data_IF_895108584753
#
_entry.id   IF_895108584753
#
_cell.length_a   1.000
_cell.length_b   1.000
_cell.length_c   1.000
_cell.angle_alpha   90.00
_cell.angle_beta   90.00
_cell.angle_gamma   90.00
#
_symmetry.space_group_name_H-M   'P 1'
#
loop_
_entity.id
_entity.type
_entity.pdbx_description
1 polymer ?
#
# COMPACT_ATOMS: atom_id res chain seq x y z
N UNK A 1 19.03 0.55 -23.28
CA UNK A 1 18.90 0.13 -23.26
C UNK A 1 17.34 -1.17 -23.89
N UNK A 2 17.50 -1.64 -24.49
CA UNK A 2 15.99 -2.74 -24.72
C UNK A 2 16.02 -3.30 -22.90
N UNK A 3 14.54 -3.79 -22.61
CA UNK A 3 14.49 -4.61 -21.38
C UNK A 3 14.87 -6.14 -22.08
N UNK A 4 15.12 -7.31 -21.75
CA UNK A 4 15.09 -8.09 -22.11
C UNK A 4 13.85 -9.23 -21.65
N UNK A 5 12.92 -9.42 -22.04
CA UNK A 5 11.96 -9.76 -21.48
C UNK A 5 11.19 -11.02 -21.75
N UNK A 6 10.55 -12.07 -21.58
CA UNK A 6 10.79 -13.32 -21.83
C UNK A 6 9.11 -13.22 -22.95
N UNK A 7 9.03 -14.11 -23.83
CA UNK A 7 7.77 -13.55 -24.85
C UNK A 7 6.47 -13.71 -24.04
N UNK A 8 5.74 -12.75 -24.13
CA UNK A 8 4.57 -12.52 -23.75
C UNK A 8 3.92 -14.43 -23.91
N UNK A 9 3.41 -14.89 -24.67
CA UNK A 9 3.07 -15.72 -24.92
C UNK A 9 3.14 -16.85 -23.49
N UNK A 10 4.30 -16.75 -23.73
CA UNK A 10 5.11 -17.95 -22.87
C UNK A 10 4.58 -17.47 -21.29
N UNK A 11 4.89 -16.74 -20.60
CA UNK A 11 4.35 -15.85 -19.41
C UNK A 11 3.12 -15.85 -19.11
N UNK A 12 2.09 -16.31 -19.98
CA UNK A 12 0.52 -16.89 -19.80
C UNK A 12 0.31 -18.00 -19.91
N UNK A 13 1.24 -18.57 -20.42
CA UNK A 13 1.29 -20.09 -20.46
C UNK A 13 1.45 -20.60 -19.04
N UNK A 14 2.71 -20.39 -18.94
CA UNK A 14 3.28 -20.44 -17.42
C UNK A 14 2.58 -20.26 -16.34
N UNK A 15 1.97 -19.30 -16.14
CA UNK A 15 0.79 -18.65 -15.20
C UNK A 15 -0.43 -19.45 -15.13
N UNK A 16 -1.14 -19.87 -16.34
CA UNK A 16 -1.84 -20.78 -16.55
C UNK A 16 -1.90 -22.39 -16.36
N UNK A 17 -0.64 -22.73 -16.57
CA UNK A 17 -0.17 -23.90 -16.07
C UNK A 17 0.35 -24.39 -14.67
N UNK A 18 0.55 -22.95 -14.01
CA UNK A 18 1.50 -23.19 -12.58
C UNK A 18 0.38 -23.04 -11.95
N UNK A 19 -0.83 -22.27 -11.92
CA UNK A 19 -2.18 -22.13 -11.23
C UNK A 19 -3.28 -23.26 -11.29
N UNK A 20 -3.02 -23.74 -12.19
CA UNK A 20 -4.03 -24.98 -12.91
C UNK A 20 -3.22 -26.37 -12.34
N UNK A 21 -1.64 -26.49 -12.34
CA UNK A 21 -0.91 -27.64 -12.10
C UNK A 21 -1.02 -28.84 -12.99
N UNK A 22 -1.68 -28.08 -13.93
CA UNK A 22 -1.74 -28.96 -15.60
C UNK A 22 -1.37 -28.48 -16.59
N UNK A 23 -0.82 -28.95 -17.75
CA UNK A 23 -0.86 -28.26 -18.87
C UNK A 23 -2.10 -28.65 -19.98
N UNK A 24 -2.49 -29.37 -19.23
CA UNK A 24 -3.97 -29.88 -20.20
C UNK A 24 -4.84 -28.92 -19.74
N UNK A 25 -5.06 -28.96 -18.59
CA UNK A 25 -6.10 -27.93 -18.27
C UNK A 25 -5.70 -25.93 -18.43
N UNK A 26 -4.59 -25.90 -18.86
CA UNK A 26 -3.90 -24.44 -19.13
C UNK A 26 -4.31 -24.22 -21.08
N UNK A 27 -4.30 -25.48 -21.62
CA UNK A 27 -4.70 -25.77 -22.78
C UNK A 27 -5.44 -25.07 -22.97
N UNK A 28 -6.67 -25.94 -22.29
CA UNK A 28 -7.95 -25.78 -22.46
C UNK A 28 -8.70 -24.63 -22.03
N UNK A 29 -7.87 -23.31 -21.10
CA UNK A 29 -8.42 -22.04 -20.38
C UNK A 29 -7.61 -21.25 -21.22
N UNK A 30 -6.33 -21.44 -22.22
CA UNK A 30 -6.23 -20.53 -22.80
C UNK A 30 -6.64 -20.96 -24.53
N UNK A 31 -6.94 -22.08 -24.72
CA UNK A 31 -7.88 -22.38 -26.23
C UNK A 31 -6.37 -22.48 -27.20
N UNK A 32 -6.09 -23.40 -26.65
CA UNK A 32 -4.80 -23.96 -27.99
C UNK A 32 -4.53 -24.96 -27.41
N UNK A 33 -3.81 -26.12 -28.09
CA UNK A 33 -3.15 -27.02 -27.88
C UNK A 33 -2.15 -28.09 -27.05
N UNK A 34 -2.25 -29.00 -26.36
CA UNK A 34 -1.74 -29.03 -25.42
C UNK A 34 -0.04 -29.28 -25.65
N UNK A 35 0.98 -29.73 -26.61
CA UNK A 35 1.56 -29.69 -27.77
C UNK A 35 2.28 -28.09 -27.72
N UNK A 36 1.40 -27.02 -27.73
CA UNK A 36 1.65 -25.35 -27.82
C UNK A 36 2.15 -25.13 -26.52
N UNK A 37 1.25 -25.78 -25.40
CA UNK A 37 1.41 -25.43 -24.04
C UNK A 37 3.00 -25.80 -23.60
N UNK A 38 3.57 -27.21 -24.10
CA UNK A 38 4.93 -27.70 -23.97
C UNK A 38 6.33 -26.97 -24.41
N UNK A 39 6.04 -26.52 -25.54
CA UNK A 39 6.85 -25.64 -26.75
C UNK A 39 6.51 -24.16 -25.79
N UNK A 40 5.56 -23.62 -25.25
CA UNK A 40 5.95 -22.34 -24.74
C UNK A 40 6.47 -22.50 -23.16
N UNK A 41 6.48 -23.27 -22.89
CA UNK A 41 7.29 -23.95 -21.64
C UNK A 41 8.22 -23.90 -21.46
N UNK A 42 9.50 -24.65 -22.47
CA UNK A 42 10.34 -24.77 -23.36
C UNK A 42 10.90 -23.56 -23.41
N UNK A 43 10.35 -22.82 -24.05
CA UNK A 43 10.49 -21.61 -24.80
C UNK A 43 11.33 -20.51 -23.68
N UNK A 44 10.36 -20.84 -22.38
CA UNK A 44 10.85 -19.95 -21.35
C UNK A 44 11.27 -20.55 -20.39
N UNK A 45 11.85 -21.70 -20.64
CA UNK A 45 12.41 -22.58 -19.46
C UNK A 45 14.23 -22.39 -20.19
N UNK A 46 14.16 -22.54 -21.46
CA UNK A 46 15.11 -22.09 -22.15
C UNK A 46 15.87 -20.75 -22.15
N UNK A 47 14.91 -19.97 -22.14
CA UNK A 47 15.00 -18.25 -22.13
C UNK A 47 15.72 -18.21 -20.81
N UNK A 48 15.20 -18.60 -19.65
CA UNK A 48 15.57 -18.48 -18.06
C UNK A 48 16.96 -19.24 -17.83
N UNK A 49 17.05 -20.01 -18.64
CA UNK A 49 18.28 -20.97 -18.75
C UNK A 49 18.29 -22.02 -17.27
N UNK A 50 16.82 -22.37 -16.93
CA UNK A 50 16.71 -23.44 -15.65
C UNK A 50 15.17 -24.04 -16.23
N UNK A 51 15.21 -25.38 -15.69
CA UNK A 51 13.29 -26.01 -15.69
C UNK A 51 12.55 -24.92 -14.09
N UNK A 52 11.37 -24.74 -15.00
CA UNK A 52 10.43 -24.62 -13.74
C UNK A 52 9.35 -25.93 -13.13
N UNK A 53 9.36 -26.46 -14.17
CA UNK A 53 8.25 -27.52 -13.89
C UNK A 53 8.93 -28.77 -13.35
N UNK A 54 8.51 -29.46 -12.10
CA UNK A 54 8.43 -31.19 -12.11
C UNK A 54 7.31 -31.60 -12.48
N UNK A 55 7.58 -32.77 -13.80
CA UNK A 55 6.67 -33.80 -13.23
C UNK A 55 6.09 -34.94 -12.79
N UNK A 56 4.82 -34.80 -12.15
CA UNK A 56 4.55 -35.50 -11.50
C UNK A 56 3.40 -36.31 -11.61
N UNK A 57 2.86 -37.71 -10.92
CA UNK A 57 2.25 -38.66 -11.46
C UNK A 57 1.05 -38.24 -12.19
N UNK A 58 0.46 -37.25 -11.63
CA UNK A 58 -1.02 -36.66 -11.82
C UNK A 58 -1.03 -34.97 -12.23
N UNK A 59 0.35 -35.02 -13.28
CA UNK A 59 0.34 -33.06 -13.94
C UNK A 59 1.68 -32.78 -13.59
N UNK A 60 1.51 -31.52 -13.28
CA UNK A 60 3.02 -30.72 -13.32
C UNK A 60 2.70 -29.63 -11.81
N UNK A 61 4.19 -29.90 -11.68
CA UNK A 61 4.21 -28.89 -9.85
C UNK A 61 5.65 -28.40 -10.25
N UNK A 62 5.30 -26.62 -9.41
CA UNK A 62 6.26 -25.55 -9.70
C UNK A 62 7.59 -26.18 -9.21
N UNK A 63 9.06 -26.23 -9.21
CA UNK A 63 9.84 -26.40 -8.80
C UNK A 63 10.39 -25.12 -7.70
N UNK A 64 10.86 -25.67 -6.49
CA UNK A 64 10.89 -24.45 -5.22
C UNK A 64 11.29 -22.74 -5.91
N UNK A 65 12.26 -22.77 -6.83
CA UNK A 65 13.23 -22.03 -7.26
C UNK A 65 11.97 -20.81 -8.21
N UNK A 66 10.99 -21.37 -9.08
CA UNK A 66 9.97 -20.72 -9.21
C UNK A 66 9.24 -20.51 -8.85
N UNK A 67 8.65 -20.68 -7.33
CA UNK A 67 8.02 -20.26 -6.76
C UNK A 67 7.60 -18.80 -6.84
N UNK A 68 8.76 -18.16 -6.19
CA UNK A 68 8.90 -16.66 -6.30
C UNK A 68 8.66 -15.82 -7.93
N UNK A 69 9.23 -16.87 -8.60
CA UNK A 69 8.67 -16.13 -10.02
C UNK A 69 7.51 -16.35 -10.60
N UNK A 70 7.03 -17.56 -10.32
CA UNK A 70 5.57 -17.39 -10.23
C UNK A 70 4.88 -16.33 -9.83
N UNK A 71 4.79 -15.76 -8.44
CA UNK A 71 4.08 -14.73 -7.92
C UNK A 71 4.22 -13.22 -8.45
N UNK A 72 5.38 -13.48 -9.09
CA UNK A 72 5.61 -11.92 -9.53
C UNK A 72 5.17 -11.58 -10.81
N UNK A 73 5.09 -12.92 -12.13
CA UNK A 73 4.60 -13.02 -13.20
C UNK A 73 3.18 -12.98 -12.99
N UNK A 74 2.39 -13.44 -11.82
CA UNK A 74 0.89 -13.78 -12.05
C UNK A 74 0.28 -12.03 -11.44
N UNK A 75 0.84 -11.65 -10.45
CA UNK A 75 0.91 -10.20 -9.99
C UNK A 75 0.99 -9.19 -11.33
N UNK A 76 2.05 -9.18 -12.25
CA UNK A 76 2.04 -8.75 -13.35
C UNK A 76 1.25 -9.04 -14.48
N UNK A 77 0.64 -9.74 -14.64
CA UNK A 77 -0.37 -9.93 -15.60
C UNK A 77 -1.52 -9.66 -15.28
N UNK A 78 -1.84 -10.02 -13.96
CA UNK A 78 -2.94 -8.74 -13.04
C UNK A 78 -3.30 -7.26 -13.34
N UNK A 79 -1.81 -6.82 -13.38
CA UNK A 79 -1.49 -5.20 -13.61
C UNK A 79 -2.03 -5.28 -15.19
N UNK A 80 -1.36 -6.07 -15.85
CA UNK A 80 -1.75 -5.75 -17.20
C UNK A 80 -3.41 -5.73 -17.67
N UNK A 81 -3.62 -6.79 -16.62
CA UNK A 81 -5.80 -6.77 -17.50
C UNK A 81 -6.31 -5.87 -16.54
N UNK A 82 -6.12 -5.49 -15.53
CA UNK A 82 -6.71 -4.21 -14.98
C UNK A 82 -6.09 -3.00 -15.81
N UNK A 83 -5.23 -2.94 -15.82
CA UNK A 83 -5.16 -1.59 -16.83
C UNK A 83 -5.84 -1.26 -18.12
N UNK A 84 -5.98 -2.71 -18.95
CA UNK A 84 -6.86 -3.08 -20.03
C UNK A 84 -7.95 -2.81 -20.06
N UNK A 85 -8.46 -3.48 -18.55
CA UNK A 85 -9.98 -3.28 -18.11
C UNK A 85 -10.31 -1.89 -17.81
N UNK A 86 -9.40 -1.02 -17.43
CA UNK A 86 -9.63 0.18 -17.44
C UNK A 86 -9.78 1.38 -18.81
N UNK A 87 -8.64 1.13 -19.36
CA UNK A 87 -8.82 1.41 -20.40
C UNK A 87 -10.38 1.33 -21.85
N UNK A 88 -10.87 0.06 -21.72
CA UNK A 88 -12.19 -0.12 -21.99
C UNK A 88 -13.67 0.30 -21.42
N UNK A 89 -13.29 0.46 -19.74
CA UNK A 89 -14.57 1.49 -19.29
C UNK A 89 -14.71 2.55 -20.01
N UNK A 90 -16.07 3.10 -20.44
CA UNK A 90 -16.02 4.14 -20.63
C UNK A 90 -16.29 5.23 -19.35
N UNK A 91 -15.03 6.45 -19.75
CA UNK A 91 -15.37 7.22 -19.06
C UNK A 91 -16.36 7.98 -18.48
N UNK A 92 -16.99 7.22 -17.57
CA UNK A 92 -18.48 8.20 -17.20
C UNK A 92 -17.39 9.87 -16.48
N UNK A 93 -18.14 10.61 -16.81
CA UNK A 93 -17.88 12.40 -16.89
C UNK A 93 -17.60 12.73 -15.54
N UNK A 94 -17.88 12.08 -14.84
CA UNK A 94 -18.02 12.23 -12.86
C UNK A 94 -16.89 11.26 -11.91
N UNK A 95 -16.26 10.32 -12.63
CA UNK A 95 -15.39 9.71 -11.91
C UNK A 95 -14.76 9.68 -11.53
N UNK A 96 -13.96 9.42 -10.44
CA UNK A 96 -13.24 9.88 -9.72
C UNK A 96 -12.06 8.72 -9.38
N UNK A 97 -10.72 8.49 -9.65
CA UNK A 97 -9.92 7.28 -9.70
C UNK A 97 -9.13 6.90 -8.70
N UNK A 98 -9.00 7.36 -7.16
CA UNK A 98 -8.15 7.47 -6.45
C UNK A 98 -7.04 6.16 -6.25
N UNK A 99 -5.80 6.44 -5.98
CA UNK A 99 -4.74 5.78 -5.29
C UNK A 99 -4.23 6.19 -4.04
N UNK A 100 -3.95 5.23 -3.27
CA UNK A 100 -3.87 5.79 -1.66
C UNK A 100 -2.89 4.03 -1.74
N UNK A 101 -1.61 4.71 -0.39
CA UNK A 101 -0.90 3.95 0.45
C UNK A 101 -1.94 3.24 1.32
N UNK A 102 -2.10 1.91 1.17
CA UNK A 102 -3.17 1.10 1.91
C UNK A 102 -3.35 1.91 3.28
N UNK A 103 -2.77 2.51 4.20
CA UNK A 103 -2.67 3.28 5.69
C UNK A 103 -3.85 4.45 5.03
N UNK A 104 -3.51 5.10 4.32
CA UNK A 104 -4.04 6.38 3.79
C UNK A 104 -5.69 6.25 3.65
N UNK A 105 -5.78 5.01 2.49
CA UNK A 105 -6.88 4.93 2.36
C UNK A 105 -7.72 4.05 3.21
N UNK A 106 -6.98 3.71 4.23
CA UNK A 106 -7.93 3.17 5.83
C UNK A 106 -8.70 3.47 6.44
N UNK A 107 -7.67 4.72 7.24
CA UNK A 107 -7.79 5.47 8.25
C UNK A 107 -8.07 6.81 8.20
N UNK A 108 -8.03 7.04 6.35
CA UNK A 108 -8.05 8.87 6.32
C UNK A 108 -9.13 8.92 5.41
N UNK A 109 -9.23 7.88 4.02
CA UNK A 109 -10.06 8.37 3.31
C UNK A 109 -11.53 7.73 2.96
N UNK A 110 -11.50 6.25 3.34
CA UNK A 110 -12.55 5.63 3.57
C UNK A 110 -13.68 6.28 4.68
N UNK A 111 -13.00 6.03 6.40
CA UNK A 111 -13.64 6.97 6.93
C UNK A 111 -14.63 8.34 6.17
N UNK A 112 -14.05 9.03 5.55
CA UNK A 112 -14.08 10.90 5.10
C UNK A 112 -14.89 10.14 3.99
N UNK A 113 -15.15 9.10 3.12
CA UNK A 113 -16.27 9.24 2.15
C UNK A 113 -17.48 9.43 2.20
N UNK A 114 -18.30 8.92 3.47
CA UNK A 114 -19.67 9.65 3.32
C UNK A 114 -19.87 11.20 2.96
N UNK A 115 -18.99 11.79 3.78
CA UNK A 115 -19.02 13.07 4.26
C UNK A 115 -19.11 13.39 2.32
N UNK A 116 -17.69 12.99 1.58
CA UNK A 116 -17.43 13.66 0.77
C UNK A 116 -18.52 13.28 -0.27
N UNK A 117 -19.73 12.05 -0.22
CA UNK A 117 -20.60 11.77 -1.15
C UNK A 117 -21.73 12.67 -0.59
N UNK A 118 -22.03 13.00 0.82
CA UNK A 118 -23.06 13.65 0.85
C UNK A 118 -22.76 15.31 -0.06
N UNK A 119 -21.91 15.88 0.04
CA UNK A 119 -21.75 16.92 -0.21
C UNK A 119 -21.75 17.10 -1.75
N UNK A 120 -20.79 15.69 -2.46
CA UNK A 120 -20.68 15.49 -4.34
C UNK A 120 -21.09 14.27 -4.27
N UNK A 121 -22.59 13.83 -4.32
CA UNK A 121 -23.16 12.56 -4.45
C UNK A 121 -23.53 12.62 -6.12
N UNK A 122 -23.20 13.56 -6.88
CA UNK A 122 -22.59 13.14 -8.44
C UNK A 122 -21.59 12.66 -8.96
N UNK A 123 -20.14 12.47 -7.97
CA UNK A 123 -19.14 12.12 -8.02
C UNK A 123 -18.79 10.60 -7.65
N UNK A 124 -18.71 9.63 -8.86
CA UNK A 124 -18.64 8.09 -8.11
C UNK A 124 -17.06 8.25 -8.15
N UNK A 125 -16.17 7.82 -6.66
CA UNK A 125 -15.55 7.57 -6.24
C UNK A 125 -14.98 5.64 -6.09
N UNK A 126 -13.67 5.96 -7.17
CA UNK A 126 -13.21 3.89 -7.18
C UNK A 126 -11.82 4.87 -6.14
N UNK A 127 -11.82 3.77 -5.10
CA UNK A 127 -10.30 4.00 -4.20
C UNK A 127 -9.39 2.59 -4.35
N UNK A 128 -8.33 2.43 -4.95
CA UNK A 128 -7.53 1.23 -5.18
C UNK A 128 -6.34 1.85 -4.23
N UNK A 129 -5.42 0.62 -3.69
CA UNK A 129 -4.51 0.72 -2.87
C UNK A 129 -3.23 0.23 -3.96
N UNK A 130 -1.91 1.09 -3.25
CA UNK A 130 -0.73 0.44 -3.88
C UNK A 130 0.22 0.79 -2.52
N UNK A 131 1.28 -0.47 -2.63
CA UNK A 131 2.47 -0.27 -1.28
C UNK A 131 3.05 0.92 -1.54
N UNK A 132 3.98 1.35 -0.75
CA UNK A 132 4.55 2.49 -0.30
C UNK A 132 5.50 2.45 -1.83
N UNK A 133 6.36 1.19 -2.49
CA UNK A 133 7.41 0.91 -3.11
C UNK A 133 6.48 1.35 -4.55
N UNK A 134 5.43 1.57 -4.67
CA UNK A 134 4.90 0.85 -6.30
C UNK A 134 4.03 2.62 -6.25
N UNK A 135 3.70 3.14 -5.08
CA UNK A 135 2.88 4.01 -5.38
C UNK A 135 3.79 5.12 -6.32
N UNK A 136 5.07 5.49 -6.52
CA UNK A 136 5.68 6.02 -6.86
C UNK A 136 5.96 5.89 -8.22
N UNK A 137 5.20 4.79 -8.94
CA UNK A 137 4.88 4.54 -10.41
C UNK A 137 3.24 4.35 -10.59
N UNK A 138 2.66 4.41 -10.37
CA UNK A 138 1.26 4.69 -9.86
C UNK A 138 0.84 5.74 -11.33
N UNK A 139 0.92 5.14 -12.35
CA UNK A 139 0.88 6.15 -13.52
C UNK A 139 -0.55 5.37 -14.45
N UNK A 140 -0.59 4.55 -14.77
CA UNK A 140 -1.80 4.14 -15.64
C UNK A 140 -3.27 3.65 -15.02
N UNK A 141 -4.34 4.80 -14.96
CA UNK A 141 -5.61 4.35 -14.67
C UNK A 141 -6.55 5.09 -13.35
N UNK A 142 -5.34 5.73 -12.96
CA UNK A 142 -5.46 6.57 -11.61
C UNK A 142 -5.62 8.24 -11.83
N UNK A 143 -6.29 9.03 -11.48
CA UNK A 143 -6.97 10.35 -11.79
C UNK A 143 -6.57 11.36 -10.42
N UNK A 144 -6.09 10.70 -9.41
CA UNK A 144 -5.16 11.24 -7.96
C UNK A 144 -4.79 9.85 -7.61
N UNK A 145 -3.21 10.29 -7.02
CA UNK A 145 -2.53 9.81 -6.08
C UNK A 145 -2.70 10.25 -4.23
N UNK A 146 -3.11 9.80 -3.76
CA UNK A 146 -2.43 10.62 -2.32
C UNK A 146 -1.34 9.48 -1.83
N UNK A 147 -0.56 10.07 -1.14
CA UNK A 147 0.61 9.45 -0.19
C UNK A 147 1.41 10.55 0.23
N UNK A 148 2.32 10.18 1.77
CA UNK A 148 2.50 10.73 2.76
C UNK A 148 4.24 11.22 1.98
N UNK A 149 4.35 12.54 2.19
CA UNK A 149 5.43 13.30 1.03
C UNK A 149 4.98 14.01 -0.01
N UNK A 150 5.89 15.07 -0.41
CA UNK A 150 6.06 15.48 -1.74
C UNK A 150 6.68 14.50 -2.70
N UNK A 151 6.18 14.34 -4.09
CA UNK A 151 7.13 13.60 -4.93
C UNK A 151 7.44 14.88 -6.04
N UNK A 152 8.04 14.70 -6.81
CA UNK A 152 8.18 15.44 -8.08
C UNK A 152 8.19 14.59 -9.26
N UNK A 153 7.38 14.86 -10.24
CA UNK A 153 7.23 14.05 -11.27
C UNK A 153 6.75 14.79 -12.67
N UNK A 154 7.75 14.51 -13.58
CA UNK A 154 7.18 15.11 -14.87
C UNK A 154 5.60 15.20 -15.32
N UNK A 155 4.96 16.09 -15.71
CA UNK A 155 3.68 16.57 -16.26
C UNK A 155 2.68 15.53 -15.03
N UNK A 156 3.05 15.99 -13.51
CA UNK A 156 1.75 15.93 -12.48
C UNK A 156 2.30 17.29 -11.78
N UNK A 157 1.27 17.54 -11.78
CA UNK A 157 1.25 18.96 -10.06
C UNK A 157 1.02 18.04 -8.91
N UNK A 158 2.29 18.29 -7.79
CA UNK A 158 1.60 17.74 -6.49
C UNK A 158 1.61 18.64 -5.43
N UNK A 159 0.27 19.09 -4.64
CA UNK A 159 0.25 19.64 -3.96
C UNK A 159 -0.27 19.09 -2.46
N UNK A 160 0.22 20.04 -0.84
CA UNK A 160 -0.02 19.36 0.37
C UNK A 160 -1.52 19.36 0.55
N UNK A 161 -1.81 18.62 1.03
CA UNK A 161 -3.46 18.14 1.56
C UNK A 161 -3.09 18.51 3.03
N UNK A 162 -2.26 18.02 3.97
CA UNK A 162 -2.69 18.26 5.17
C UNK A 162 -1.08 17.96 5.69
N UNK A 163 -1.25 19.09 6.68
CA UNK A 163 0.30 18.96 7.71
C UNK A 163 0.31 17.68 8.64
N UNK A 164 1.05 17.33 9.16
CA UNK A 164 0.93 15.82 9.70
C UNK A 164 2.06 15.75 10.33
N UNK A 165 2.02 14.56 11.91
CA UNK A 165 3.18 14.44 12.71
C UNK A 165 3.11 12.84 13.03
N UNK A 166 4.32 11.96 13.46
CA UNK A 166 3.98 10.90 14.42
C UNK A 166 4.02 11.45 15.80
N UNK A 167 3.23 10.61 16.58
CA UNK A 167 3.12 10.68 18.20
C UNK A 167 3.11 9.22 18.40
N UNK A 168 4.16 8.89 19.39
CA UNK A 168 3.46 7.80 19.88
C UNK A 168 2.05 6.94 20.84
N UNK A 169 1.33 6.58 20.16
CA UNK A 169 0.17 5.71 20.81
C UNK A 169 0.18 4.14 21.52
N UNK A 170 -0.55 4.10 21.65
CA UNK A 170 -0.84 2.72 22.67
C UNK A 170 -2.48 2.99 22.98
N UNK A 171 -2.57 1.23 23.26
CA UNK A 171 -3.70 1.15 23.98
C UNK A 171 -4.26 2.43 25.16
N UNK A 172 -5.21 2.53 25.74
CA UNK A 172 -5.56 3.26 27.47
C UNK A 172 -4.80 1.96 28.25
N UNK A 173 -5.32 0.79 28.17
CA UNK A 173 -4.81 -0.68 29.43
C UNK A 173 -4.01 -0.53 29.00
N UNK A 174 -2.91 -0.76 27.92
CA UNK A 174 -1.29 -0.90 27.98
C UNK A 174 -1.06 0.65 28.61
N UNK A 175 -1.22 1.64 28.82
CA UNK A 175 -0.40 3.27 29.19
C UNK A 175 -1.03 2.73 30.96
N UNK A 176 -2.17 2.58 31.37
CA UNK A 176 -2.49 2.17 32.48
C UNK A 176 -1.54 0.96 32.89
N UNK A 177 -1.62 0.06 32.31
CA UNK A 177 -0.74 -1.05 33.19
C UNK A 177 0.93 -0.46 33.27
N UNK A 178 1.54 -0.34 32.20
CA UNK A 178 3.09 0.09 32.11
C UNK A 178 3.09 1.50 32.80
N UNK A 179 2.00 2.44 33.50
CA UNK A 179 2.08 3.31 33.52
C UNK A 179 2.89 5.10 32.88
N UNK A 180 2.55 4.51 31.80
CA UNK A 180 3.55 5.39 30.63
C UNK A 180 3.76 6.70 31.30
N UNK A 181 4.23 7.66 32.10
CA UNK A 181 3.95 9.18 32.21
C UNK A 181 5.29 9.74 31.26
N UNK A 182 6.08 9.70 31.04
CA UNK A 182 7.21 10.16 30.61
C UNK A 182 8.06 9.43 29.57
N UNK A 183 8.57 10.02 28.43
CA UNK A 183 8.88 9.27 27.41
C UNK A 183 10.13 8.31 27.53
N UNK A 184 11.34 8.60 28.36
CA UNK A 184 11.60 7.38 29.05
C UNK A 184 11.03 5.85 29.64
N UNK A 185 10.03 6.43 30.09
CA UNK A 185 8.79 4.77 30.13
C UNK A 185 8.69 4.11 29.62
N UNK A 186 8.81 4.98 28.10
CA UNK A 186 8.56 3.54 26.96
C UNK A 186 9.52 2.68 26.43
N UNK A 187 11.09 3.39 26.88
CA UNK A 187 12.04 2.15 26.71
C UNK A 187 11.69 1.17 27.50
N UNK A 188 12.29 -0.48 26.82
CA UNK A 188 12.20 -1.49 27.34
C UNK A 188 10.49 -1.81 26.87
N UNK A 189 9.88 -1.70 26.41
CA UNK A 189 8.58 -1.98 25.96
C UNK A 189 8.69 -2.75 24.55
N UNK A 190 7.70 -3.37 23.77
CA UNK A 190 7.65 -3.88 22.67
C UNK A 190 7.44 -2.77 21.74
N UNK A 191 8.02 -1.82 20.64
CA UNK A 191 8.17 -0.71 19.65
C UNK A 191 7.85 -1.04 18.44
N UNK A 192 6.44 -1.20 17.92
CA UNK A 192 5.88 -1.39 16.80
C UNK A 192 6.24 -0.44 15.76
N UNK A 193 7.16 -1.04 14.31
CA UNK A 193 8.11 -0.63 13.69
C UNK A 193 7.24 -1.04 12.42
N UNK A 194 7.56 0.13 11.72
CA UNK A 194 7.35 0.43 10.68
C UNK A 194 8.17 0.14 9.33
N UNK A 195 8.24 -1.15 8.56
CA UNK A 195 9.02 -1.15 7.28
C UNK A 195 9.52 0.66 6.32
N UNK A 196 10.16 0.89 6.08
CA UNK A 196 10.79 1.97 6.00
C UNK A 196 10.62 3.01 6.15
N UNK A 197 10.26 3.21 7.67
CA UNK A 197 10.06 4.19 8.87
C UNK A 197 11.40 3.51 10.07
N UNK A 198 12.37 2.57 9.80
CA UNK A 198 12.53 1.60 11.12
C UNK A 198 13.30 2.61 12.31
N UNK A 199 14.03 4.14 11.53
CA UNK A 199 15.04 4.90 12.51
C UNK A 199 13.69 5.89 12.96
N UNK A 200 12.20 5.72 12.75
CA UNK A 200 11.24 6.92 13.34
C UNK A 200 11.35 7.16 15.03
N UNK A 201 10.94 5.54 15.40
CA UNK A 201 11.63 5.49 17.07
C UNK A 201 13.01 6.17 17.86
N UNK A 202 14.02 6.35 17.26
CA UNK A 202 15.57 6.33 17.32
C UNK A 202 15.09 7.92 17.39
N UNK A 203 15.04 8.62 16.07
CA UNK A 203 14.27 10.17 16.17
C UNK A 203 13.74 10.78 17.03
N UNK A 204 12.72 9.66 17.13
CA UNK A 204 11.53 10.33 18.71
C UNK A 204 12.35 10.29 19.74
N UNK A 205 12.76 9.09 20.11
CA UNK A 205 13.40 9.27 21.67
C UNK A 205 14.58 10.32 21.48
N UNK A 206 15.28 10.80 20.48
CA UNK A 206 15.91 11.55 20.25
C UNK A 206 15.17 13.19 20.75
N UNK A 207 14.93 13.47 20.10
CA UNK A 207 13.85 14.89 20.21
C UNK A 207 13.34 14.84 21.31
N UNK A 208 12.79 13.61 22.74
CA UNK A 208 12.21 13.62 24.14
C UNK A 208 13.46 13.79 24.93
N UNK A 209 14.34 13.57 24.28
CA UNK A 209 16.16 14.10 24.93
C UNK A 209 16.47 12.52 25.99
N UNK A 210 16.11 11.30 25.23
CA UNK A 210 15.96 9.83 25.88
C UNK A 210 17.11 8.96 24.97
N UNK A 211 18.23 8.83 25.82
CA UNK A 211 19.29 8.12 25.45
C UNK A 211 18.50 5.87 25.21
N UNK A 212 18.60 5.93 24.22
CA UNK A 212 18.14 4.31 23.74
C UNK A 212 19.31 3.76 23.42
N UNK A 213 19.19 2.44 23.23
CA UNK A 213 20.00 1.35 22.88
C UNK A 213 19.74 1.18 21.48
N UNK A 214 20.93 0.78 20.47
CA UNK A 214 21.23 0.33 19.54
C UNK A 214 20.16 0.10 18.61
N UNK A 215 20.04 -1.01 19.48
CA UNK A 215 18.80 -2.26 19.00
C UNK A 215 17.15 -2.41 20.10
N UNK A 216 16.36 -1.83 19.32
CA UNK A 216 15.28 -1.49 19.66
C UNK A 216 14.22 -2.90 19.85
N UNK A 217 13.34 -3.20 21.00
CA UNK A 217 12.97 -4.58 20.40
C UNK A 217 11.45 -4.15 19.76
N UNK A 218 10.83 -5.08 19.26
CA UNK A 218 9.62 -4.90 18.89
C UNK A 218 9.54 -5.56 17.13
N UNK A 219 8.89 -6.02 16.65
CA UNK A 219 8.38 -6.78 15.65
C UNK A 219 8.20 -5.40 14.59
N UNK A 220 7.89 -5.75 13.24
CA UNK A 220 8.31 -4.50 12.35
C UNK A 220 7.13 -5.10 11.15
N UNK A 221 6.22 -4.11 10.83
CA UNK A 221 4.86 -4.42 10.15
C UNK A 221 5.20 -3.16 8.49
N UNK A 222 4.09 -3.83 7.71
CA UNK A 222 4.82 -3.30 6.40
C UNK A 222 4.00 -2.24 6.13
N UNK A 223 3.16 -1.60 7.06
CA UNK A 223 2.18 -0.74 7.46
C UNK A 223 1.43 0.02 8.36
N UNK A 224 1.48 1.30 8.69
CA UNK A 224 1.19 1.81 9.93
C UNK A 224 -0.29 1.67 10.45
N UNK A 225 -1.23 1.40 9.65
CA UNK A 225 -2.78 0.58 10.05
C UNK A 225 -2.01 -0.67 10.86
N UNK A 226 -1.31 -1.53 10.52
CA UNK A 226 -1.11 -3.03 11.30
C UNK A 226 -0.24 -2.73 12.64
N UNK A 227 0.34 -1.60 12.49
CA UNK A 227 1.04 -1.65 13.73
C UNK A 227 -0.09 -0.84 14.86
N UNK A 228 -0.44 0.05 14.32
CA UNK A 228 -1.62 0.88 15.23
C UNK A 228 -2.81 -0.40 15.60
N UNK A 229 -3.25 -1.39 14.79
CA UNK A 229 -3.70 -2.54 15.26
C UNK A 229 -3.38 -3.56 16.15
N UNK A 230 -2.00 -3.74 16.37
CA UNK A 230 -1.47 -4.22 17.15
C UNK A 230 -1.21 -3.58 18.21
N UNK A 231 -0.96 -2.38 18.31
CA UNK A 231 -1.02 -1.10 19.45
C UNK A 231 -2.32 -1.23 20.01
N UNK A 232 -3.48 -0.88 19.32
CA UNK A 232 -5.13 -1.69 20.00
C UNK A 232 -5.42 -2.85 20.60
N UNK A 233 -4.28 -3.70 20.22
CA UNK A 233 -4.48 -5.08 20.81
C UNK A 233 -3.56 -4.91 22.12
N UNK A 234 -3.05 -4.19 22.75
CA UNK A 234 -1.96 -4.48 23.73
C UNK A 234 -0.43 -4.93 23.47
N UNK A 235 0.24 -4.95 22.03
CA UNK A 235 0.93 -5.51 21.74
C UNK A 235 2.59 -4.76 22.29
N UNK A 236 2.14 -3.44 22.19
CA UNK A 236 3.21 -3.07 22.56
C UNK A 236 2.79 -1.15 21.86
N UNK A 237 3.62 -0.32 21.79
CA UNK A 237 3.81 1.03 21.92
C UNK A 237 4.33 1.80 19.85
N UNK A 238 2.79 1.87 19.41
CA UNK A 238 2.72 2.41 18.09
C UNK A 238 3.58 4.10 17.82
N UNK A 239 3.73 4.31 16.69
CA UNK A 239 4.68 5.67 16.30
C UNK A 239 3.69 6.05 15.03
N UNK A 240 2.17 6.74 15.16
CA UNK A 240 1.49 6.42 14.50
C UNK A 240 1.47 8.43 13.80
N UNK A 241 1.32 8.49 12.65
CA UNK A 241 0.90 9.60 11.68
C UNK A 241 -0.05 10.16 12.14
N UNK A 242 -0.41 11.51 13.00
CA UNK A 242 -1.86 12.12 13.60
C UNK A 242 -3.05 11.96 12.74
N UNK A 243 -2.86 12.04 11.41
CA UNK A 243 -3.62 11.82 10.27
C UNK A 243 -4.69 10.78 10.41
N UNK A 244 -3.77 9.54 10.84
CA UNK A 244 -4.66 8.12 10.77
C UNK A 244 -5.60 8.00 12.22
N UNK A 245 -5.45 8.32 13.06
CA UNK A 245 -5.47 8.34 14.37
C UNK A 245 -7.04 8.79 14.83
N UNK A 246 -7.78 9.58 13.93
CA UNK A 246 -9.20 10.25 14.48
C UNK A 246 -9.85 9.18 14.89
N UNK A 247 -10.21 7.90 13.92
CA UNK A 247 -11.42 6.84 14.19
C UNK A 247 -11.20 6.30 15.54
N UNK A 248 -9.67 5.74 16.09
CA UNK A 248 -8.91 5.25 16.48
C UNK A 248 -8.91 5.52 18.35
N UNK A 249 -8.32 6.84 17.95
CA UNK A 249 -8.77 7.94 19.21
C UNK A 249 -10.25 8.00 19.64
N UNK A 250 -11.36 8.51 18.63
CA UNK A 250 -12.82 8.54 19.38
C UNK A 250 -13.51 6.92 19.71
N UNK A 251 -13.34 6.06 19.33
CA UNK A 251 -13.68 4.91 19.85
C UNK A 251 -13.14 4.25 20.62
N UNK A 252 -11.93 5.03 21.54
CA UNK A 252 -11.54 4.74 22.46
C UNK A 252 -9.94 3.39 22.53
N UNK A 253 -10.35 3.44 21.29
CA UNK A 253 -8.71 1.88 21.10
C UNK A 253 -7.67 2.29 20.79
N UNK A 254 -7.04 3.55 20.66
CA UNK A 254 -5.83 4.26 20.84
C UNK A 254 -5.50 5.44 21.52
N UNK A 255 -4.66 5.97 22.35
CA UNK A 255 -4.81 7.36 23.35
C UNK A 255 -3.26 7.74 22.93
N UNK A 256 -3.05 8.87 22.56
CA UNK A 256 -1.42 9.93 22.55
C UNK A 256 -1.12 9.49 24.02
N UNK A 257 0.68 8.98 23.98
CA UNK A 257 0.67 8.49 24.79
C UNK A 257 1.49 10.11 25.95
N UNK A 258 2.04 10.88 24.95
CA UNK A 258 2.39 12.34 25.06
C UNK A 258 1.69 13.22 23.95
N UNK A 259 1.73 14.55 24.45
CA UNK A 259 1.08 15.54 23.62
C UNK A 259 2.43 15.92 22.53
N UNK A 260 3.67 16.09 23.59
CA UNK A 260 4.66 16.26 22.90
C UNK A 260 6.03 15.13 23.62
N UNK A 261 7.23 15.10 22.50
CA UNK A 261 7.52 15.73 21.18
C UNK A 261 6.47 14.74 20.18
N UNK A 262 5.73 15.56 19.37
CA UNK A 262 5.73 15.26 18.12
C UNK A 262 7.23 15.10 16.84
N UNK A 263 7.04 14.00 15.71
CA UNK A 263 8.14 13.41 15.24
C UNK A 263 7.42 14.15 13.96
N UNK A 264 7.98 15.39 13.31
CA UNK A 264 7.68 16.05 12.03
C UNK A 264 7.75 14.64 11.15
N UNK A 265 6.69 14.64 9.88
CA UNK A 265 6.57 14.37 8.97
C UNK A 265 6.51 15.26 7.75
N UNK A 266 6.44 14.95 6.39
CA UNK A 266 6.21 15.74 5.23
C UNK A 266 4.48 15.83 4.94
N UNK A 267 3.71 15.45 5.75
CA UNK A 267 2.66 15.90 5.46
C UNK A 267 1.66 14.54 4.39
N UNK A 268 0.27 14.79 4.33
CA UNK A 268 0.05 14.05 3.00
C UNK A 268 -0.38 14.91 1.87
N UNK A 269 0.25 14.44 0.90
CA UNK A 269 0.19 15.20 -0.61
C UNK A 269 -0.47 14.50 -1.91
N UNK A 270 -1.32 15.58 -2.77
CA UNK A 270 -2.01 14.85 -3.71
C UNK A 270 -1.36 15.12 -5.17
N UNK A 271 -1.60 13.78 -5.80
CA UNK A 271 -0.61 13.94 -7.30
C UNK A 271 -1.55 13.72 -8.42
N UNK A 272 -1.68 15.24 -9.12
CA UNK A 272 -2.35 14.99 -10.45
C UNK A 272 -2.18 14.80 -11.59
N UNK A 273 -2.21 14.76 -12.73
CA UNK A 273 -1.97 15.38 -14.27
C UNK A 273 -2.99 16.79 -14.14
N UNK A 274 -2.62 17.65 -14.24
CA UNK A 274 -3.12 18.93 -14.42
C UNK A 274 -3.91 19.19 -16.16
N UNK A 275 -3.67 18.18 -16.93
CA UNK A 275 -3.87 18.16 -18.18
C UNK A 275 -4.98 17.43 -18.62
N UNK A 276 -5.21 16.40 -17.29
CA UNK A 276 -6.15 15.45 -17.37
C UNK A 276 -7.40 16.24 -17.59
N UNK A 277 -8.69 15.35 -18.27
CA UNK A 277 -10.30 15.86 -18.01
C UNK A 277 -10.68 15.49 -16.34
N UNK A 278 -9.75 14.84 -15.41
CA UNK A 278 -10.12 14.87 -13.93
C UNK A 278 -9.66 15.43 -13.25
N UNK A 279 -8.46 16.50 -13.77
CA UNK A 279 -8.30 17.20 -12.88
C UNK A 279 -8.74 18.27 -11.92
N UNK A 280 -9.75 18.98 -12.73
CA UNK A 280 -10.91 19.11 -11.64
C UNK A 280 -11.20 18.66 -10.37
N UNK A 281 -12.16 17.31 -10.85
CA UNK A 281 -12.50 16.76 -9.93
C UNK A 281 -10.81 16.26 -8.41
N UNK A 282 -10.08 16.19 -9.24
CA UNK A 282 -8.84 15.92 -8.22
C UNK A 282 -8.53 16.70 -7.31
N UNK A 283 -9.00 18.13 -7.89
CA UNK A 283 -8.55 19.27 -7.23
C UNK A 283 -9.68 19.84 -6.02
N UNK A 284 -11.19 19.49 -6.31
CA UNK A 284 -11.91 18.89 -5.75
C UNK A 284 -11.98 18.37 -4.30
N UNK A 285 -11.58 17.01 -4.72
CA UNK A 285 -11.31 15.98 -3.79
C UNK A 285 -10.15 16.74 -3.12
N UNK A 286 -8.95 16.91 -3.35
CA UNK A 286 -8.01 17.76 -2.17
C UNK A 286 -8.12 19.42 -1.26
N UNK A 287 -8.93 20.13 -2.06
CA UNK A 287 -9.62 20.76 -1.02
C UNK A 287 -10.53 20.49 -0.19
N UNK A 288 -11.41 19.72 -0.53
CA UNK A 288 -12.40 18.69 0.56
C UNK A 288 -11.48 18.02 1.39
N UNK A 289 -10.16 17.29 1.22
CA UNK A 289 -9.68 17.05 2.17
C UNK A 289 -8.85 17.64 3.08
N UNK A 290 -8.35 18.80 2.52
CA UNK A 290 -7.77 19.65 3.42
C UNK A 290 -8.09 20.90 4.19
N UNK A 291 -10.32 20.77 3.87
CA UNK A 291 -10.69 21.45 5.09
C UNK A 291 -10.97 21.21 6.65
N UNK A 292 -10.50 21.99 7.07
CA UNK A 292 -10.23 22.21 9.04
C UNK A 292 -10.75 21.39 9.83
N UNK A 293 -11.69 21.77 9.33
CA UNK A 293 -13.41 21.17 10.27
C UNK A 293 -13.98 19.70 9.93
N UNK A 294 -12.79 18.69 9.57
CA UNK A 294 -12.71 17.30 9.58
C UNK A 294 -12.90 16.77 10.53
N UNK A 295 -13.68 16.26 11.60
CA UNK A 295 -13.06 15.90 12.79
C UNK A 295 -11.83 15.04 13.59
N UNK A 296 -11.18 15.19 12.51
CA UNK A 296 -9.31 14.51 12.41
C UNK A 296 -8.77 15.23 13.03
N UNK A 297 -9.15 16.64 13.43
CA UNK A 297 -8.19 17.55 14.14
C UNK A 297 -7.65 17.26 15.73
#
# INVERSE_FOLDING_TARGET
MARSLPPLKALRVFEAAARLRSFTAAAQELNITHSAVSQQIRALEDFIGQPLFAREARGVALLPDALEYFSEVQASLERIAQATAHLKRPRQARQLRLCATPSLAMKLLIPGLADFQRLYPEIDVEVSTLGRQFIDRADAGHDLIIRHGPMQRPDYVCLPCLEDSYVPVASPRFIARHRLRRPADCVGHPLLKVSGCLDHWTQWFGLAGVEVPSMLPGPVFDHHFLSMQAASNDLGLALAPWCLLAEDIQAGRLQPIFEQPRLPNAGVHGLFRPDSPAAPLARLFLDWLARPNKEYA
#
